data_IF_482603591701
#
_entry.id   IF_482603591701
#
_cell.length_a   1.000
_cell.length_b   1.000
_cell.length_c   1.000
_cell.angle_alpha   90.00
_cell.angle_beta   90.00
_cell.angle_gamma   90.00
#
_symmetry.space_group_name_H-M   'P 1'
#
loop_
_entity.id
_entity.type
_entity.pdbx_description
1 polymer ?
#
# COMPACT_ATOMS: atom_id res chain seq x y z
N UNK A 1 -11.35 -13.98 35.21
CA UNK A 1 -10.85 -13.79 33.73
C UNK A 1 -9.26 -13.37 33.31
N UNK A 2 -8.81 -14.62 32.68
CA UNK A 2 -7.69 -14.06 32.24
C UNK A 2 -7.87 -12.73 30.92
N UNK A 3 -6.73 -11.88 31.24
CA UNK A 3 -6.79 -11.02 29.27
C UNK A 3 -6.94 -11.66 28.31
N UNK A 4 -7.50 -10.96 27.78
CA UNK A 4 -7.48 -11.43 26.19
C UNK A 4 -6.22 -11.89 25.63
N UNK A 5 -5.40 -12.73 25.05
CA UNK A 5 -3.89 -12.25 24.50
C UNK A 5 -3.38 -11.32 23.83
N UNK A 6 -2.32 -10.93 23.88
CA UNK A 6 -1.63 -9.82 23.23
C UNK A 6 -1.34 -9.74 22.00
N UNK A 7 -2.12 -10.16 21.47
CA UNK A 7 -2.07 -11.13 19.71
C UNK A 7 -1.24 -9.66 18.73
N UNK A 8 -0.35 -10.00 17.81
CA UNK A 8 0.04 -8.89 17.07
C UNK A 8 -1.39 -9.06 15.62
N UNK A 9 -1.53 -8.07 15.07
CA UNK A 9 -2.31 -7.85 13.87
C UNK A 9 -2.48 -9.72 12.73
N UNK A 10 -1.39 -10.28 12.49
CA UNK A 10 -1.15 -11.11 11.55
C UNK A 10 -2.02 -12.28 12.57
N UNK A 11 -1.17 -12.43 13.68
CA UNK A 11 -1.88 -13.60 14.78
C UNK A 11 -3.39 -13.35 15.03
N UNK A 12 -3.99 -12.28 15.42
CA UNK A 12 -5.51 -11.52 15.02
C UNK A 12 -6.07 -12.45 13.67
N UNK A 13 -5.95 -12.12 12.47
CA UNK A 13 -5.94 -12.32 11.22
C UNK A 13 -5.89 -13.93 11.02
N UNK A 14 -5.05 -14.66 11.10
CA UNK A 14 -4.85 -15.95 11.25
C UNK A 14 -5.91 -16.87 12.12
N UNK A 15 -6.32 -16.29 13.40
CA UNK A 15 -7.51 -16.74 14.17
C UNK A 15 -8.89 -16.75 13.73
N UNK A 16 -8.92 -15.10 13.71
CA UNK A 16 -10.53 -14.98 13.48
C UNK A 16 -11.22 -14.56 12.16
N UNK A 17 -10.05 -13.75 11.07
CA UNK A 17 -10.63 -13.45 10.69
C UNK A 17 -10.76 -14.11 9.13
N UNK A 18 -12.41 -13.54 8.43
CA UNK A 18 -13.28 -14.51 7.53
C UNK A 18 -12.71 -13.73 6.45
N UNK A 19 -12.44 -14.41 5.35
CA UNK A 19 -12.67 -13.91 3.65
C UNK A 19 -13.80 -13.89 3.31
N UNK A 20 -14.40 -13.24 2.84
CA UNK A 20 -16.39 -13.39 1.87
C UNK A 20 -16.02 -13.64 0.86
N UNK A 21 -17.08 -14.82 0.22
CA UNK A 21 -17.19 -14.92 -1.25
C UNK A 21 -17.24 -13.24 -2.62
N UNK A 22 -17.76 -12.47 -1.91
CA UNK A 22 -18.20 -11.44 -2.48
C UNK A 22 -16.58 -10.46 -2.73
N UNK A 23 -16.24 -10.64 -1.54
CA UNK A 23 -14.61 -9.60 -1.65
C UNK A 23 -13.14 -10.20 -1.87
N UNK A 24 -13.39 -11.85 -2.39
CA UNK A 24 -11.87 -12.38 -2.24
C UNK A 24 -12.35 -13.52 -2.91
N UNK A 25 -11.49 -13.73 -4.22
CA UNK A 25 -11.45 -14.87 -4.91
C UNK A 25 -10.78 -16.09 -4.61
N UNK A 26 -10.67 -16.30 -2.93
CA UNK A 26 -10.24 -17.30 -1.46
C UNK A 26 -10.55 -17.26 -0.76
N UNK A 27 -12.19 -17.07 -0.63
CA UNK A 27 -12.83 -17.36 0.55
C UNK A 27 -13.10 -18.47 1.32
N UNK A 28 -12.68 -17.94 3.13
CA UNK A 28 -13.09 -19.01 4.14
C UNK A 28 -11.75 -17.74 4.79
N UNK A 29 -10.98 -19.10 5.44
CA UNK A 29 -10.13 -18.95 7.04
C UNK A 29 -9.06 -17.60 6.01
N UNK A 30 -8.42 -16.92 7.14
CA UNK A 30 -7.85 -15.80 6.21
C UNK A 30 -6.75 -17.00 6.63
N UNK A 31 -5.65 -16.96 5.97
CA UNK A 31 -3.93 -17.30 5.83
C UNK A 31 -2.86 -16.27 5.69
N UNK A 32 -1.96 -16.25 6.70
CA UNK A 32 -1.33 -15.52 6.47
C UNK A 32 0.21 -15.96 5.31
N UNK A 33 0.06 -17.61 5.46
CA UNK A 33 0.73 -18.02 4.81
C UNK A 33 0.95 -18.37 3.71
N UNK A 34 -0.32 -17.47 2.92
CA UNK A 34 -0.87 -17.91 1.89
C UNK A 34 0.01 -16.48 1.00
N UNK A 35 0.49 -15.40 1.78
CA UNK A 35 1.81 -14.16 1.36
C UNK A 35 2.25 -13.96 2.33
N UNK A 36 2.83 -14.39 2.80
CA UNK A 36 4.09 -14.28 3.93
C UNK A 36 4.66 -13.29 4.10
N UNK A 37 4.64 -12.42 3.26
CA UNK A 37 5.79 -11.08 2.96
C UNK A 37 4.60 -10.41 3.93
N UNK A 38 3.31 -10.30 3.75
CA UNK A 38 2.43 -9.56 4.98
C UNK A 38 2.57 -9.68 6.29
N UNK A 39 2.70 -11.12 6.63
CA UNK A 39 3.36 -11.25 8.22
C UNK A 39 4.36 -9.66 8.66
N UNK A 40 5.31 -9.56 8.82
CA UNK A 40 6.20 -8.41 8.85
C UNK A 40 5.35 -7.05 8.50
N UNK A 41 4.52 -6.82 7.48
CA UNK A 41 3.88 -5.87 7.51
C UNK A 41 2.51 -5.70 8.42
N UNK A 42 2.18 -6.42 9.11
CA UNK A 42 1.17 -6.35 9.90
C UNK A 42 1.37 -6.34 11.30
N UNK A 43 2.46 -7.20 11.68
CA UNK A 43 3.25 -6.80 12.42
C UNK A 43 3.98 -5.60 13.02
N UNK A 44 4.15 -4.56 12.17
CA UNK A 44 5.34 -3.35 12.26
C UNK A 44 3.61 -2.36 12.66
N UNK A 45 2.93 -2.44 12.03
CA UNK A 45 1.25 -1.91 12.44
C UNK A 45 1.16 -2.22 13.84
N UNK A 46 1.17 -3.12 13.95
CA UNK A 46 0.85 -3.56 15.82
C UNK A 46 2.22 -3.37 17.16
N UNK A 47 2.83 -3.10 16.31
CA UNK A 47 4.51 -2.80 17.12
C UNK A 47 4.53 -1.73 17.96
N UNK A 48 4.28 -1.10 19.37
CA UNK A 48 4.17 0.00 19.61
C UNK A 48 5.35 1.26 19.78
N UNK A 49 6.44 0.45 19.07
CA UNK A 49 7.54 1.18 18.98
C UNK A 49 7.74 1.85 17.33
N UNK A 50 6.64 1.81 16.72
CA UNK A 50 6.65 2.16 15.12
C UNK A 50 5.64 2.99 14.96
N UNK A 51 5.78 4.17 15.02
CA UNK A 51 5.01 4.85 15.05
C UNK A 51 4.11 5.18 13.59
N UNK A 52 4.52 5.03 12.65
CA UNK A 52 5.01 4.89 11.17
C UNK A 52 5.20 4.04 10.13
N UNK A 53 4.05 3.61 9.46
CA UNK A 53 4.54 2.44 8.34
C UNK A 53 3.54 2.73 7.11
N UNK A 54 5.07 2.55 6.11
CA UNK A 54 4.87 3.10 4.61
C UNK A 54 4.63 1.70 3.83
N UNK A 55 3.77 1.67 3.01
CA UNK A 55 3.73 0.53 2.16
C UNK A 55 3.94 1.00 0.61
N UNK A 56 4.84 1.12 -0.06
CA UNK A 56 5.03 1.10 -1.48
C UNK A 56 5.42 -0.40 -2.15
N UNK A 57 4.36 -0.23 -2.50
CA UNK A 57 3.90 -1.82 -3.46
C UNK A 57 3.59 -1.68 -4.40
N UNK A 58 3.75 -2.79 -5.62
CA UNK A 58 2.52 -2.96 -6.41
C UNK A 58 1.25 -3.18 -6.12
N UNK A 59 0.79 -3.13 -6.93
CA UNK A 59 -0.83 -3.79 -6.50
C UNK A 59 -0.98 -5.72 -7.06
N UNK A 60 -2.08 -6.22 -6.08
CA UNK A 60 -2.41 -7.82 -6.08
C UNK A 60 -1.56 -8.11 -5.42
N UNK A 61 -1.27 -7.66 -4.38
CA UNK A 61 -0.37 -8.13 -3.32
C UNK A 61 -1.13 -8.38 -1.69
N UNK A 62 -2.32 -7.54 -2.12
CA UNK A 62 -3.19 -7.72 -0.98
C UNK A 62 -2.96 -6.82 0.47
N UNK A 63 -2.31 -5.53 -0.03
CA UNK A 63 -2.46 -4.31 0.89
C UNK A 63 -3.79 -3.90 1.41
N UNK A 64 -4.73 -3.93 0.52
CA UNK A 64 -6.03 -3.65 1.17
C UNK A 64 -6.28 -4.76 2.31
N UNK A 65 -5.92 -5.96 2.27
CA UNK A 65 -6.35 -6.50 3.02
C UNK A 65 -5.75 -6.59 4.31
N UNK A 66 -4.57 -5.84 4.04
CA UNK A 66 -3.43 -5.47 5.53
C UNK A 66 -4.29 -4.88 6.41
N UNK A 67 -4.44 -3.19 5.51
CA UNK A 67 -5.59 -2.41 6.09
C UNK A 67 -7.03 -3.24 6.91
N UNK A 68 -7.51 -4.07 6.27
CA UNK A 68 -8.72 -4.64 6.96
C UNK A 68 -8.29 -5.40 7.71
N UNK A 69 -7.62 -6.21 7.80
CA UNK A 69 -7.00 -7.16 8.82
C UNK A 69 -6.67 -6.11 10.52
N UNK A 70 -5.97 -5.20 10.08
CA UNK A 70 -5.45 -3.72 11.32
C UNK A 70 -7.12 -3.54 11.50
N UNK A 71 -7.63 -2.94 10.90
CA UNK A 71 -8.92 -2.11 11.54
C UNK A 71 -9.85 -3.24 11.82
N UNK A 72 -10.13 -4.58 11.52
CA UNK A 72 -10.36 -5.51 12.69
C UNK A 72 -9.74 -6.00 13.57
N UNK A 73 -8.60 -5.97 13.43
CA UNK A 73 -7.81 -5.71 15.18
C UNK A 73 -8.44 -4.56 16.30
N UNK A 74 -8.05 -3.37 15.54
CA UNK A 74 -8.57 -2.22 16.42
C UNK A 74 -10.07 -2.29 16.78
N UNK A 75 -10.61 -3.20 15.92
CA UNK A 75 -12.25 -3.11 16.50
C UNK A 75 -12.52 -4.00 18.22
N UNK A 76 -11.39 -5.09 17.45
CA UNK A 76 -11.74 -6.55 18.61
C UNK A 76 -10.72 -6.51 19.75
N UNK A 77 -9.13 -5.91 19.52
CA UNK A 77 -8.75 -6.13 20.24
C UNK A 77 -7.92 -4.92 21.22
N UNK A 78 -7.76 -3.93 20.96
CA UNK A 78 -7.48 -3.01 20.81
C UNK A 78 -8.01 -1.50 20.56
N UNK A 79 -9.51 -1.13 20.61
CA UNK A 79 -10.48 -0.47 20.52
C UNK A 79 -10.42 1.23 20.96
N UNK A 80 -10.12 1.64 19.62
CA UNK A 80 -9.97 3.67 19.65
C UNK A 80 -10.49 4.25 18.73
N UNK A 81 -10.78 5.33 18.53
CA UNK A 81 -10.79 5.98 17.46
C UNK A 81 -9.86 5.83 16.32
N UNK A 82 -10.49 5.71 14.82
CA UNK A 82 -9.77 5.02 13.91
C UNK A 82 -9.96 6.25 13.03
N UNK A 83 -9.32 6.57 11.53
CA UNK A 83 -9.77 7.19 10.57
C UNK A 83 -9.18 6.42 9.47
N UNK A 84 -10.05 6.32 8.09
CA UNK A 84 -9.48 5.53 7.23
C UNK A 84 -9.83 7.05 5.87
N UNK A 85 -8.64 7.20 5.02
CA UNK A 85 -8.91 7.85 4.41
C UNK A 85 -8.77 7.19 2.61
N UNK A 86 -9.47 7.96 1.80
CA UNK A 86 -9.41 7.14 0.45
C UNK A 86 -9.54 8.28 -0.64
N UNK A 87 -8.86 7.85 -1.89
CA UNK A 87 -8.68 9.03 -2.86
C UNK A 87 -9.53 10.09 -3.05
N UNK A 88 -11.01 9.37 -3.64
CA UNK A 88 -12.40 9.93 -3.60
C UNK A 88 -13.49 9.41 -2.25
N UNK A 89 -14.57 10.22 -2.48
CA UNK A 89 -15.74 9.65 -1.48
C UNK A 89 -16.35 8.82 -1.71
N UNK A 90 -16.51 8.64 -3.08
CA UNK A 90 -17.10 7.78 -3.82
C UNK A 90 -16.43 5.91 -3.54
N UNK A 91 -14.65 6.30 -3.61
CA UNK A 91 -13.67 5.01 -3.34
C UNK A 91 -14.08 4.43 -1.45
N UNK A 92 -14.36 5.95 -0.96
CA UNK A 92 -14.33 5.89 0.17
C UNK A 92 -15.85 4.89 0.61
N UNK A 93 -17.21 5.08 -0.48
CA UNK A 93 -18.54 4.74 -0.39
C UNK A 93 -18.04 2.61 -0.44
N UNK A 94 -16.83 2.57 -1.74
CA UNK A 94 -16.96 1.47 -2.15
C UNK A 94 -16.21 0.71 -1.10
N UNK A 95 -14.95 0.84 -0.90
CA UNK A 95 -14.58 0.14 0.42
C UNK A 95 -15.67 -0.13 1.49
N UNK A 96 -16.15 1.16 2.19
CA UNK A 96 -17.19 0.53 3.39
C UNK A 96 -18.34 -0.46 2.97
N UNK A 97 -18.79 -0.81 1.86
CA UNK A 97 -19.66 -1.37 1.16
C UNK A 97 -19.14 -3.44 0.58
N UNK A 98 -17.94 -2.34 -0.11
CA UNK A 98 -17.47 -4.09 -0.79
C UNK A 98 -16.30 -4.93 0.32
N UNK A 99 -15.71 -3.98 0.99
CA UNK A 99 -14.91 -4.60 1.84
C UNK A 99 -15.06 -4.74 3.23
N UNK A 100 -15.48 -3.61 3.76
CA UNK A 100 -15.69 -3.08 5.63
C UNK A 100 -16.91 -4.42 5.97
N UNK A 101 -18.07 -3.96 4.95
CA UNK A 101 -18.88 -4.60 5.24
C UNK A 101 -19.26 -6.59 5.26
N UNK A 102 -18.59 -6.70 4.47
CA UNK A 102 -18.83 -8.13 4.44
C UNK A 102 -17.56 -8.65 5.72
N UNK A 103 -16.05 -8.31 5.69
CA UNK A 103 -16.05 -8.47 7.13
C UNK A 103 -16.43 -8.30 8.13
N UNK A 104 -16.70 -7.36 8.33
CA UNK A 104 -17.75 -7.24 9.84
C UNK A 104 -18.74 -8.52 10.30
N UNK A 105 -19.43 -8.92 8.84
CA UNK A 105 -20.64 -9.57 8.47
C UNK A 105 -19.93 -11.49 8.61
N UNK A 106 -19.21 -11.18 8.63
CA UNK A 106 -18.72 -12.78 8.35
C UNK A 106 -17.50 -13.00 9.09
N UNK A 107 -16.99 -12.01 9.87
CA UNK A 107 -15.60 -12.44 10.85
C UNK A 107 -16.20 -12.34 12.16
N UNK A 108 -16.63 -13.94 13.13
CA UNK A 108 -17.62 -13.81 13.94
C UNK A 108 -16.90 -13.08 15.57
N UNK A 109 -15.46 -12.98 15.26
CA UNK A 109 -14.98 -12.12 16.24
C UNK A 109 -15.73 -10.55 16.07
N UNK A 110 -15.51 -10.11 14.99
CA UNK A 110 -16.45 -8.66 14.98
C UNK A 110 -18.24 -8.23 14.97
N UNK A 111 -18.74 -9.62 14.64
CA UNK A 111 -20.15 -9.48 14.16
C UNK A 111 -21.03 -8.68 15.17
N UNK A 112 -20.47 -8.88 16.26
CA UNK A 112 -21.64 -8.67 17.70
C UNK A 112 -21.35 -6.77 18.07
N UNK A 113 -19.63 -6.84 17.34
CA UNK A 113 -19.04 -5.28 17.96
C UNK A 113 -19.41 -4.30 17.52
N UNK A 114 -20.12 -4.25 16.10
CA UNK A 114 -20.39 -3.05 15.08
C UNK A 114 -22.06 -3.44 14.55
N UNK A 115 -22.75 -2.91 15.36
CA UNK A 115 -24.41 -2.67 15.24
C UNK A 115 -24.10 -2.48 13.80
N UNK A 116 -25.50 -3.02 13.17
CA UNK A 116 -25.61 -3.13 11.61
C UNK A 116 -26.51 -1.34 11.38
N UNK A 117 -26.14 -0.86 10.12
CA UNK A 117 -26.56 0.14 10.03
C UNK A 117 -27.42 0.63 9.78
N UNK A 118 -28.78 -0.88 9.35
CA UNK A 118 -30.33 -0.25 9.24
C UNK A 118 -30.61 -0.30 11.02
N UNK A 119 -30.26 -0.50 11.83
CA UNK A 119 -30.68 -0.87 13.07
C UNK A 119 -30.93 1.17 13.35
N UNK A 120 -32.29 1.11 13.80
CA UNK A 120 -32.61 2.31 14.46
C UNK A 120 -31.68 3.16 15.59
N UNK A 121 -31.19 2.34 16.03
CA UNK A 121 -29.93 3.05 17.47
C UNK A 121 -28.69 2.50 17.48
N UNK A 122 -28.01 2.16 16.13
CA UNK A 122 -26.92 2.36 15.63
C UNK A 122 -25.66 3.47 15.93
N UNK A 123 -26.45 4.90 15.37
CA UNK A 123 -25.38 5.65 14.46
C UNK A 123 -24.58 5.13 14.05
N UNK A 124 -24.60 4.07 13.27
CA UNK A 124 -23.67 3.62 12.12
C UNK A 124 -24.14 4.05 10.89
N UNK A 125 -23.16 4.24 9.74
CA UNK A 125 -23.64 5.06 8.65
C UNK A 125 -22.91 4.66 7.91
N UNK A 126 -22.78 4.60 6.51
CA UNK A 126 -21.75 4.50 5.25
C UNK A 126 -20.21 4.43 5.90
N UNK A 127 -19.85 6.08 6.66
CA UNK A 127 -18.85 6.86 6.36
C UNK A 127 -18.85 6.81 7.93
N UNK A 128 -19.29 5.61 9.02
CA UNK A 128 -18.67 5.82 10.32
C UNK A 128 -19.34 4.90 10.80
N UNK A 129 -18.51 3.92 11.49
CA UNK A 129 -18.89 2.76 12.24
C UNK A 129 -18.66 2.80 13.96
N UNK A 130 -19.39 2.79 15.21
CA UNK A 130 -19.46 2.82 16.35
C UNK A 130 -19.13 1.14 16.76
N UNK A 131 -18.40 1.42 17.69
CA UNK A 131 -18.15 0.18 18.30
C UNK A 131 -17.41 0.53 19.64
N UNK A 132 -17.96 -0.83 20.55
CA UNK A 132 -17.32 -0.21 22.50
C UNK A 132 -16.10 0.16 22.46
N UNK A 133 -15.63 1.36 23.01
CA UNK A 133 -14.23 1.73 23.11
C UNK A 133 -13.67 2.72 21.80
N UNK A 134 -14.39 3.13 20.63
CA UNK A 134 -13.68 3.30 19.54
C UNK A 134 -14.97 3.94 18.75
N UNK A 135 -13.99 4.20 17.95
CA UNK A 135 -15.70 4.54 15.88
C UNK A 135 -14.42 4.53 15.40
N UNK A 136 -14.59 4.08 14.02
CA UNK A 136 -14.14 4.13 12.56
C UNK A 136 -14.80 5.12 11.89
N UNK A 137 -14.16 6.24 11.61
CA UNK A 137 -14.43 6.77 10.40
C UNK A 137 -14.06 7.10 8.92
N UNK A 138 -14.53 7.17 7.74
CA UNK A 138 -14.14 6.91 6.71
C UNK A 138 -14.57 8.33 5.79
N UNK A 139 -13.13 8.79 5.17
CA UNK A 139 -13.30 10.19 4.57
C UNK A 139 -12.96 9.66 3.35
N UNK A 140 -12.81 11.03 2.22
CA UNK A 140 -12.13 10.95 0.86
C UNK A 140 -11.03 12.06 1.15
N UNK A 141 -9.97 11.95 0.56
CA UNK A 141 -9.00 12.90 0.49
C UNK A 141 -9.19 14.66 0.36
N UNK A 142 -10.12 14.77 -0.62
CA UNK A 142 -11.00 15.91 -1.00
C UNK A 142 -11.89 16.78 -0.14
N UNK A 143 -11.89 16.24 1.03
CA UNK A 143 -13.12 16.27 1.78
C UNK A 143 -11.97 17.16 3.26
N UNK A 144 -11.98 18.39 3.23
CA UNK A 144 -11.69 18.78 4.55
C UNK A 144 -11.72 18.87 5.67
N UNK A 145 -13.39 18.96 5.44
CA UNK A 145 -14.29 18.91 6.59
C UNK A 145 -14.12 17.56 7.12
N UNK A 146 -13.90 16.35 6.43
CA UNK A 146 -14.28 15.18 6.96
C UNK A 146 -12.14 14.76 7.50
N UNK A 147 -11.37 15.33 6.89
CA UNK A 147 -10.35 15.48 7.50
C UNK A 147 -9.78 15.97 9.00
N UNK A 148 -10.84 17.21 9.23
CA UNK A 148 -10.19 18.29 10.23
C UNK A 148 -10.97 17.99 11.46
N UNK A 149 -12.14 16.85 11.54
CA UNK A 149 -13.08 16.84 12.01
C UNK A 149 -12.91 15.87 13.75
N UNK A 150 -12.26 14.94 14.04
CA UNK A 150 -12.15 14.32 14.93
C UNK A 150 -10.73 13.99 15.32
N UNK A 151 -10.06 14.01 16.53
CA UNK A 151 -9.24 13.15 17.13
C UNK A 151 -8.92 11.83 16.95
N UNK A 152 -8.30 10.92 16.47
CA UNK A 152 -8.04 9.76 16.38
C UNK A 152 -6.72 9.07 16.77
N UNK A 153 -6.91 7.43 16.97
CA UNK A 153 -5.26 7.39 17.58
C UNK A 153 -4.66 6.52 16.43
N UNK A 154 -5.37 6.32 15.29
CA UNK A 154 -4.68 5.49 14.21
C UNK A 154 -5.47 5.95 12.88
N UNK A 155 -4.64 6.36 11.73
CA UNK A 155 -4.93 7.01 10.26
C UNK A 155 -4.35 6.08 9.15
N UNK A 156 -5.29 6.01 8.58
CA UNK A 156 -4.96 4.77 7.48
C UNK A 156 -5.25 5.46 5.87
N UNK A 157 -3.76 5.90 5.22
CA UNK A 157 -4.00 6.40 4.40
C UNK A 157 -4.34 5.24 3.05
N UNK A 158 -4.67 5.27 2.37
CA UNK A 158 -4.92 4.13 1.56
C UNK A 158 -4.81 5.04 -0.18
N UNK A 159 -3.63 4.20 -0.94
CA UNK A 159 -3.51 4.92 -2.53
C UNK A 159 -3.16 6.62 -1.99
N UNK A 160 -1.99 7.10 -1.54
CA UNK A 160 -2.14 8.57 -0.79
C UNK A 160 -1.53 9.10 -2.47
N UNK A 161 -0.52 8.38 -3.02
CA UNK A 161 -0.46 9.01 -4.99
C UNK A 161 -1.34 9.35 -6.04
N UNK A 162 -2.59 8.88 -5.37
CA UNK A 162 -3.80 9.51 -5.82
C UNK A 162 -4.79 10.55 -5.46
N UNK A 163 -3.56 11.34 -3.82
CA UNK A 163 -4.64 12.52 -3.44
C UNK A 163 -4.97 13.54 -4.15
N UNK A 164 -5.48 14.50 -4.05
CA UNK A 164 -5.46 15.88 -5.01
C UNK A 164 -4.43 16.67 -3.65
N UNK A 165 -3.77 17.61 -4.82
CA UNK A 165 -2.84 17.94 -3.91
C UNK A 165 -2.97 18.86 -2.63
N UNK A 166 -4.32 19.40 -2.29
CA UNK A 166 -4.70 20.02 -1.37
C UNK A 166 -6.27 19.38 -0.70
N UNK A 167 -6.91 19.34 -0.08
CA UNK A 167 -8.27 19.24 0.42
C UNK A 167 -9.05 20.56 0.16
N UNK A 168 -9.91 20.62 -0.87
CA UNK A 168 -9.84 22.17 -1.25
C UNK A 168 -9.18 23.44 -0.80
N UNK A 169 -9.11 24.13 -0.11
CA UNK A 169 -8.01 25.36 0.43
C UNK A 169 -7.50 25.21 1.48
N UNK A 170 -7.51 23.82 2.40
CA UNK A 170 -7.02 23.70 3.77
C UNK A 170 -5.77 22.67 3.82
N UNK A 171 -5.38 23.17 2.57
CA UNK A 171 -3.82 21.99 2.29
C UNK A 171 -3.79 20.44 2.43
N UNK A 172 -2.52 20.01 2.12
CA UNK A 172 -1.71 18.86 2.13
C UNK A 172 -3.09 17.58 2.79
N UNK A 173 -3.71 16.58 2.28
CA UNK A 173 -4.62 16.08 3.37
C UNK A 173 -4.14 14.94 3.91
N UNK A 174 -2.80 14.66 3.54
CA UNK A 174 -2.11 13.45 4.44
C UNK A 174 -1.62 14.01 5.58
N UNK A 175 -1.42 15.81 5.69
CA UNK A 175 -0.93 16.53 7.17
C UNK A 175 -2.04 17.19 7.84
N UNK A 176 -3.11 16.95 7.18
CA UNK A 176 -4.39 17.09 7.81
C UNK A 176 -5.26 15.90 8.47
N UNK A 177 -4.44 15.03 8.35
CA UNK A 177 -5.44 13.26 8.79
C UNK A 177 -4.05 13.36 9.52
N UNK A 178 -3.19 13.53 9.67
CA UNK A 178 -1.81 13.24 10.70
C UNK A 178 -1.89 14.15 12.20
N UNK A 179 -2.42 15.23 11.66
CA UNK A 179 -2.68 16.43 12.69
C UNK A 179 -3.23 15.84 13.54
N UNK A 180 -4.53 15.03 13.11
CA UNK A 180 -6.07 14.30 13.87
C UNK A 180 -5.16 13.31 15.22
N UNK A 181 -4.11 12.60 15.14
CA UNK A 181 -3.46 11.78 16.07
C UNK A 181 -2.18 12.75 17.01
N UNK A 182 -2.20 13.87 17.02
CA UNK A 182 -1.72 14.70 17.98
C UNK A 182 -1.79 14.56 19.10
N UNK A 183 -2.99 14.34 19.25
CA UNK A 183 -3.71 13.99 21.16
C UNK A 183 -3.07 12.47 21.61
N UNK A 184 -2.96 11.42 20.46
CA UNK A 184 -2.17 10.08 21.02
C UNK A 184 -0.61 10.18 20.59
N UNK A 185 -0.20 11.31 20.91
CA UNK A 185 1.42 10.93 20.68
C UNK A 185 2.51 9.74 21.18
N UNK A 186 1.88 9.10 22.24
CA UNK A 186 2.65 8.19 23.08
C UNK A 186 2.22 6.59 22.42
N UNK A 187 1.14 6.60 21.56
CA UNK A 187 0.26 5.77 20.53
C UNK A 187 -0.49 5.68 19.68
N UNK A 188 0.13 6.54 18.96
CA UNK A 188 -0.43 6.96 17.57
C UNK A 188 0.15 5.81 16.75
N UNK A 189 -1.04 5.78 15.67
CA UNK A 189 -0.60 4.97 14.31
C UNK A 189 -0.96 5.77 13.01
N UNK A 190 -0.25 5.50 11.80
CA UNK A 190 0.26 6.13 10.34
C UNK A 190 0.38 5.40 9.47
N UNK A 191 -0.26 4.76 8.51
CA UNK A 191 -0.19 3.95 7.64
C UNK A 191 -0.44 4.59 6.77
N UNK A 192 0.39 4.67 5.84
CA UNK A 192 0.31 5.08 4.30
C UNK A 192 0.62 4.10 3.37
N UNK A 193 -0.62 4.08 2.24
CA UNK A 193 -0.43 2.67 1.30
C UNK A 193 -0.25 2.93 -0.26
N UNK A 194 0.35 2.69 -0.91
CA UNK A 194 0.04 3.29 -2.51
C UNK A 194 0.60 2.31 -3.66
N UNK A 195 0.28 2.22 -4.63
CA UNK A 195 1.60 2.44 -6.05
C UNK A 195 2.17 3.26 -6.06
N UNK A 196 3.45 3.79 -6.03
CA UNK A 196 3.96 5.05 -6.79
C UNK A 196 3.69 5.36 -8.04
N UNK A 197 4.09 6.66 -8.61
CA UNK A 197 4.05 7.26 -9.67
C UNK A 197 5.10 7.67 -10.23
N UNK A 198 5.24 8.90 -10.93
CA UNK A 198 6.45 9.79 -11.52
C UNK A 198 7.27 10.04 -10.48
N UNK A 199 8.55 9.52 -10.67
CA UNK A 199 9.44 10.18 -9.43
C UNK A 199 9.98 11.40 -9.30
N UNK A 200 9.97 11.46 -8.04
CA UNK A 200 10.18 13.06 -7.40
C UNK A 200 8.74 13.33 -7.42
N UNK A 201 7.31 13.10 -7.93
CA UNK A 201 6.39 13.58 -7.77
C UNK A 201 5.30 12.41 -6.48
N UNK A 202 5.58 11.16 -6.51
CA UNK A 202 5.54 10.04 -5.55
C UNK A 202 5.63 10.40 -4.38
N UNK A 203 3.77 10.32 -3.41
CA UNK A 203 3.97 10.49 -2.42
C UNK A 203 4.64 9.67 -1.51
N UNK A 204 3.98 8.07 -2.25
CA UNK A 204 5.06 7.19 -1.08
C UNK A 204 5.92 6.96 -1.44
N UNK A 205 6.62 7.32 -2.42
CA UNK A 205 8.15 6.96 -2.62
C UNK A 205 9.22 7.99 -1.71
N UNK A 206 8.65 9.34 -1.38
CA UNK A 206 9.23 10.32 -0.22
C UNK A 206 8.84 9.54 0.98
N UNK A 207 7.86 9.27 1.31
CA UNK A 207 7.54 8.49 2.42
C UNK A 207 8.45 7.13 2.79
N UNK A 208 8.86 6.47 1.88
CA UNK A 208 9.42 5.35 1.60
C UNK A 208 10.88 5.76 1.86
N UNK A 209 11.49 6.90 1.45
CA UNK A 209 12.84 7.08 1.40
C UNK A 209 13.02 7.86 2.90
N UNK A 210 12.26 8.13 3.41
CA UNK A 210 12.26 8.49 4.55
C UNK A 210 12.20 7.81 6.02
N UNK A 211 11.83 6.21 5.66
CA UNK A 211 11.99 4.97 6.41
C UNK A 211 12.90 4.48 6.62
N UNK A 212 13.14 2.99 7.29
CA UNK A 212 14.15 1.95 7.40
C UNK A 212 13.85 1.73 5.92
N UNK A 213 13.49 1.73 4.81
CA UNK A 213 13.64 0.80 3.56
C UNK A 213 13.89 -0.14 3.60
N UNK A 214 12.79 -1.28 4.17
CA UNK A 214 12.67 -2.51 4.16
C UNK A 214 12.63 -3.19 2.74
N UNK A 215 13.06 -4.41 2.28
CA UNK A 215 13.30 -5.23 1.28
C UNK A 215 12.61 -6.72 1.92
N UNK A 216 11.86 -7.31 0.95
CA UNK A 216 11.73 -8.80 1.46
C UNK A 216 12.56 -9.42 0.42
N UNK A 217 14.21 -9.98 1.18
CA UNK A 217 14.61 -11.01 0.52
C UNK A 217 14.46 -12.69 0.99
N UNK A 218 14.58 -13.17 -0.51
CA UNK A 218 14.12 -14.50 -0.97
C UNK A 218 15.52 -15.42 -0.87
N UNK A 219 15.76 -16.52 -0.03
CA UNK A 219 16.71 -17.47 -0.26
C UNK A 219 16.70 -18.30 -1.74
N UNK A 220 17.30 -18.10 -2.63
CA UNK A 220 17.74 -19.17 -3.34
C UNK A 220 16.74 -20.78 -3.28
N UNK A 221 15.98 -21.75 -3.71
CA UNK A 221 16.00 -23.11 -3.63
C UNK A 221 17.17 -24.14 -3.89
N UNK A 222 17.87 -23.76 -4.90
CA UNK A 222 19.05 -24.14 -4.82
C UNK A 222 20.55 -23.89 -4.44
N UNK A 223 20.70 -22.93 -4.06
CA UNK A 223 22.26 -22.49 -3.61
C UNK A 223 22.05 -21.64 -2.40
N UNK A 224 20.19 -21.12 -2.32
CA UNK A 224 20.56 -20.62 -0.51
C UNK A 224 20.60 -18.92 -0.48
N UNK A 225 21.61 -18.58 -1.47
CA UNK A 225 21.23 -16.96 -1.29
C UNK A 225 20.43 -16.17 -1.34
N UNK A 226 20.55 -15.14 -0.72
CA UNK A 226 19.38 -13.81 -0.49
C UNK A 226 19.59 -13.22 -1.00
N UNK A 227 18.53 -12.70 -1.92
CA UNK A 227 18.21 -12.00 -2.87
C UNK A 227 17.09 -11.29 -3.27
N UNK A 228 16.45 -10.01 -3.42
CA UNK A 228 15.38 -9.76 -3.80
C UNK A 228 14.75 -10.23 -4.98
N UNK A 229 13.63 -10.06 -5.16
CA UNK A 229 13.23 -10.17 -6.91
C UNK A 229 13.40 -9.55 -7.66
N UNK A 230 13.98 -9.10 -8.78
CA UNK A 230 14.08 -7.88 -9.81
C UNK A 230 13.66 -8.47 -11.19
N UNK A 231 13.21 -7.51 -12.00
CA UNK A 231 12.44 -8.08 -13.44
C UNK A 231 13.53 -8.05 -14.20
N UNK A 232 14.66 -7.70 -13.94
CA UNK A 232 15.43 -8.06 -14.98
C UNK A 232 16.27 -9.47 -14.83
N UNK A 233 15.77 -10.42 -13.77
CA UNK A 233 15.95 -11.51 -13.77
C UNK A 233 15.03 -12.41 -13.93
N UNK A 234 13.83 -11.57 -15.02
CA UNK A 234 13.16 -12.80 -15.39
C UNK A 234 13.44 -12.75 -17.18
N UNK A 235 13.20 -14.02 -17.39
CA UNK A 235 13.22 -14.05 -18.54
C UNK A 235 12.29 -15.46 -19.30
N UNK A 236 12.63 -15.11 -20.39
CA UNK A 236 11.56 -16.47 -21.24
C UNK A 236 11.49 -16.61 -22.54
N UNK A 237 11.82 -17.36 -23.56
CA UNK A 237 11.58 -17.86 -24.71
C UNK A 237 11.29 -17.07 -25.73
N UNK A 238 11.43 -16.16 -26.77
CA UNK A 238 11.32 -15.20 -27.83
C UNK A 238 9.55 -15.63 -28.19
N UNK A 239 8.86 -15.04 -27.82
CA UNK A 239 7.48 -14.59 -28.31
C UNK A 239 6.90 -15.88 -27.70
N UNK A 240 7.10 -16.42 -26.19
CA UNK A 240 6.32 -17.32 -25.18
C UNK A 240 6.38 -16.95 -24.14
N UNK A 241 5.93 -15.97 -23.86
CA UNK A 241 5.91 -15.48 -22.46
C UNK A 241 5.41 -16.64 -21.15
N UNK A 242 4.60 -17.67 -21.53
CA UNK A 242 4.02 -18.66 -20.46
C UNK A 242 5.29 -19.53 -19.83
N UNK A 243 6.59 -19.65 -20.75
CA UNK A 243 7.85 -19.90 -20.46
C UNK A 243 8.68 -18.93 -19.32
N UNK A 244 8.43 -18.21 -18.83
CA UNK A 244 9.14 -17.25 -18.13
C UNK A 244 9.75 -18.02 -16.82
N UNK A 245 11.05 -17.52 -16.57
CA UNK A 245 11.14 -18.07 -15.61
C UNK A 245 12.15 -17.11 -14.62
N UNK A 246 12.46 -17.05 -13.19
CA UNK A 246 13.02 -15.85 -13.01
C UNK A 246 14.80 -16.80 -12.85
N UNK A 247 15.56 -15.63 -13.02
CA UNK A 247 16.64 -16.17 -12.96
C UNK A 247 17.67 -15.57 -11.54
N UNK A 248 18.04 -17.26 -11.09
CA UNK A 248 19.04 -16.62 -9.56
C UNK A 248 19.91 -15.98 -9.60
N UNK A 249 20.56 -14.84 -9.33
CA UNK A 249 21.56 -13.96 -9.77
C UNK A 249 22.87 -14.33 -9.13
N UNK A 250 22.96 -14.93 -8.08
CA UNK A 250 24.68 -15.67 -7.87
C UNK A 250 24.53 -17.27 -8.22
N UNK A 251 23.67 -18.43 -8.47
CA UNK A 251 24.39 -19.70 -9.30
C UNK A 251 23.44 -19.56 -10.48
N UNK A 252 22.66 -18.78 -11.47
CA UNK A 252 22.08 -18.94 -12.66
C UNK A 252 20.97 -19.88 -12.84
N UNK A 253 20.81 -20.55 -11.73
CA UNK A 253 19.43 -21.48 -11.60
C UNK A 253 18.37 -21.06 -11.88
N UNK A 254 17.43 -21.63 -12.90
CA UNK A 254 16.11 -21.06 -13.15
C UNK A 254 15.12 -21.66 -12.38
N UNK A 255 14.06 -20.48 -12.04
CA UNK A 255 13.26 -20.69 -10.79
C UNK A 255 11.77 -20.51 -11.54
N UNK A 256 10.95 -22.01 -12.08
CA UNK A 256 9.44 -21.86 -12.01
C UNK A 256 8.44 -21.04 -11.05
N UNK A 257 7.57 -20.85 -11.22
CA UNK A 257 6.70 -20.09 -10.42
C UNK A 257 6.48 -21.55 -9.00
N UNK A 258 6.90 -23.23 -9.19
CA UNK A 258 6.70 -23.12 -7.97
C UNK A 258 7.81 -23.16 -7.18
N UNK A 259 9.16 -22.85 -7.78
CA UNK A 259 10.38 -22.60 -7.10
C UNK A 259 10.34 -20.90 -6.32
N UNK A 260 10.05 -20.01 -6.97
CA UNK A 260 9.46 -18.87 -6.83
C UNK A 260 8.67 -19.04 -5.30
N UNK A 261 7.37 -19.80 -5.83
CA UNK A 261 6.78 -19.35 -4.58
C UNK A 261 7.70 -20.65 -3.28
N UNK A 262 7.98 -21.00 -3.47
CA UNK A 262 8.62 -21.52 -2.35
C UNK A 262 10.15 -20.87 -1.64
N UNK A 263 10.66 -19.83 -2.83
CA UNK A 263 11.82 -18.74 -2.03
C UNK A 263 11.09 -17.87 -1.35
N UNK A 264 9.65 -17.46 -1.68
CA UNK A 264 8.93 -16.71 -1.20
C UNK A 264 8.46 -16.63 0.40
N UNK A 265 8.30 -18.61 0.29
CA UNK A 265 7.65 -18.83 2.25
C UNK A 265 8.83 -18.25 2.83
N UNK A 266 10.14 -18.86 2.61
CA UNK A 266 11.69 -18.49 3.03
C UNK A 266 12.13 -17.21 3.49
N UNK A 267 11.24 -16.26 2.64
CA UNK A 267 11.62 -15.12 2.84
C UNK A 267 11.48 -14.06 4.07
N UNK A 268 12.41 -12.92 4.13
CA UNK A 268 12.49 -12.27 5.14
C UNK A 268 12.56 -10.61 5.21
N UNK A 269 11.50 -9.93 5.67
CA UNK A 269 11.86 -8.26 5.22
C UNK A 269 13.44 -8.17 6.16
N UNK A 270 14.20 -7.48 5.86
CA UNK A 270 15.77 -6.13 5.81
C UNK A 270 16.08 -5.04 5.40
N UNK A 271 16.08 -3.91 6.64
CA UNK A 271 16.09 -2.90 6.40
C UNK A 271 17.04 -2.68 5.62
N UNK A 272 17.33 -1.62 4.69
CA UNK A 272 18.86 -1.15 4.51
C UNK A 272 18.89 -0.05 4.91
N UNK A 273 18.14 0.95 5.58
CA UNK A 273 18.75 1.93 6.20
C UNK A 273 18.32 2.19 8.22
N UNK A 274 18.55 2.79 8.75
CA UNK A 274 18.53 2.74 10.06
C UNK A 274 17.38 3.24 10.49
N UNK A 275 16.27 2.53 11.57
CA UNK A 275 15.28 2.76 12.10
C UNK A 275 15.51 4.21 12.49
N UNK A 276 14.18 5.02 12.24
CA UNK A 276 14.01 6.11 12.83
C UNK A 276 12.56 6.51 13.42
N UNK A 277 11.75 5.56 13.58
CA UNK A 277 10.27 5.53 14.17
C UNK A 277 9.42 5.28 13.07
N UNK A 278 10.01 4.94 11.25
CA UNK A 278 9.24 5.01 10.84
C UNK A 278 9.53 3.36 10.07
N UNK A 279 8.83 2.47 9.42
CA UNK A 279 8.91 1.42 8.93
C UNK A 279 8.34 1.20 7.59
N UNK A 280 9.23 1.03 6.80
CA UNK A 280 8.85 1.30 5.08
C UNK A 280 8.87 -0.29 4.39
N UNK A 281 8.49 -0.36 3.53
CA UNK A 281 8.17 -1.63 3.10
C UNK A 281 7.81 -1.53 1.64
N UNK A 282 9.41 -2.44 0.27
CA UNK A 282 8.89 -2.40 -0.63
C UNK A 282 9.03 -3.50 -1.50
N UNK A 283 7.50 -3.35 -2.04
CA UNK A 283 7.03 -4.76 -2.52
C UNK A 283 7.05 -4.95 -4.06
N UNK A 284 7.48 -5.93 -4.81
CA UNK A 284 6.73 -5.57 -6.22
C UNK A 284 5.51 -6.82 -6.44
N UNK A 285 5.30 -6.81 -7.89
CA UNK A 285 4.02 -7.90 -8.34
C UNK A 285 5.13 -8.93 -8.52
N UNK A 286 6.50 -9.22 -8.30
CA UNK A 286 6.85 -10.11 -8.74
C UNK A 286 6.36 -11.46 -7.25
N UNK A 287 6.44 -10.97 -5.99
CA UNK A 287 6.26 -11.59 -5.00
C UNK A 287 4.89 -11.95 -4.79
N UNK A 288 3.87 -11.72 -5.53
CA UNK A 288 2.25 -12.14 -5.82
C UNK A 288 1.96 -13.81 -5.67
N UNK A 289 1.52 -14.35 -5.13
CA UNK A 289 1.07 -15.96 -5.12
C UNK A 289 0.33 -16.22 -5.85
N UNK A 290 -0.18 -15.05 -6.63
CA UNK A 290 -1.64 -15.05 -7.37
C UNK A 290 -1.45 -14.63 -8.59
N UNK A 291 -0.26 -14.33 -9.51
CA UNK A 291 0.50 -13.77 -10.49
C UNK A 291 1.60 -14.62 -11.05
N UNK A 292 1.18 -15.50 -12.18
CA UNK A 292 2.44 -16.20 -12.78
C UNK A 292 3.22 -15.42 -13.60
N UNK A 293 4.63 -15.66 -13.42
CA UNK A 293 5.79 -14.82 -13.91
C UNK A 293 5.21 -15.12 -15.67
N UNK A 294 4.76 -15.69 -16.34
CA UNK A 294 4.09 -15.86 -17.70
C UNK A 294 3.08 -14.69 -17.51
N UNK A 295 2.32 -14.43 -17.03
CA UNK A 295 1.29 -13.48 -16.69
C UNK A 295 2.02 -11.89 -16.75
N UNK A 296 2.69 -12.22 -15.88
CA UNK A 296 3.91 -10.57 -16.14
C UNK A 296 4.20 -10.31 -17.23
N UNK A 297 5.00 -11.64 -17.47
CA UNK A 297 5.84 -11.43 -18.83
C UNK A 297 5.22 -10.75 -19.76
N UNK A 298 3.62 -11.62 -20.34
CA UNK A 298 2.50 -10.75 -21.32
C UNK A 298 2.20 -9.36 -21.01
N UNK A 299 1.92 -9.07 -19.44
CA UNK A 299 1.84 -7.69 -19.33
C UNK A 299 2.79 -6.84 -19.89
N UNK A 300 3.90 -7.03 -19.36
CA UNK A 300 5.32 -6.15 -20.11
C UNK A 300 5.34 -5.92 -21.52
N UNK A 301 4.90 -6.99 -22.69
CA UNK A 301 5.46 -7.18 -23.70
C UNK A 301 4.23 -6.61 -24.23
N UNK A 302 2.61 -6.86 -23.95
CA UNK A 302 1.43 -5.36 -24.21
C UNK A 302 2.37 -3.95 -23.73
N UNK A 303 2.51 -4.06 -22.66
CA UNK A 303 3.04 -2.58 -22.09
C UNK A 303 4.07 -1.51 -22.85
N UNK A 304 5.13 -2.19 -22.73
CA UNK A 304 6.50 -1.75 -23.51
C UNK A 304 6.47 -1.13 -24.72
N UNK A 305 5.02 -1.32 -25.12
CA UNK A 305 4.87 -0.80 -26.98
C UNK A 305 4.65 0.81 -27.07
N UNK A 306 4.43 1.71 -25.58
CA UNK A 306 3.84 2.98 -25.26
C UNK A 306 4.47 2.78 -23.95
N UNK A 307 5.01 4.32 -23.88
CA UNK A 307 5.03 4.94 -22.72
C UNK A 307 4.47 5.05 -21.51
N UNK A 308 3.14 5.29 -21.77
CA UNK A 308 2.00 5.68 -20.61
C UNK A 308 1.42 3.99 -20.38
N UNK A 309 1.52 2.78 -21.17
CA UNK A 309 1.59 1.67 -21.31
C UNK A 309 2.26 0.83 -19.93
N UNK A 310 3.47 1.13 -20.10
CA UNK A 310 4.49 0.86 -19.43
C UNK A 310 4.75 1.69 -17.94
N UNK A 311 4.46 3.13 -18.12
CA UNK A 311 4.56 3.49 -16.76
C UNK A 311 3.84 2.83 -15.86
N UNK A 312 2.38 2.49 -16.71
CA UNK A 312 1.49 1.89 -15.69
C UNK A 312 1.86 0.44 -15.25
N UNK A 313 2.96 -0.41 -15.99
CA UNK A 313 3.59 -1.58 -15.48
C UNK A 313 4.72 -1.75 -14.51
N UNK A 314 5.61 -0.37 -14.49
CA UNK A 314 6.95 0.02 -13.93
C UNK A 314 5.95 0.37 -12.37
N UNK A 315 4.75 1.14 -12.51
CA UNK A 315 4.23 2.00 -11.38
C UNK A 315 4.04 0.28 -10.55
N UNK A 316 2.37 0.12 -11.23
CA UNK A 316 1.61 -0.79 -10.57
C UNK A 316 2.02 -2.39 -10.43
N UNK A 317 2.81 -3.08 -11.43
CA UNK A 317 3.30 -4.37 -11.23
C UNK A 317 5.09 -4.49 -10.75
N UNK A 318 5.43 -3.36 -10.65
CA UNK A 318 7.30 -3.14 -10.34
C UNK A 318 7.40 -2.47 -8.75
N UNK A 319 6.22 -1.76 -8.68
CA UNK A 319 6.32 -0.87 -7.57
C UNK A 319 7.77 0.11 -7.41
N UNK A 320 7.59 0.55 -8.92
CA UNK A 320 8.75 1.60 -8.99
C UNK A 320 8.24 2.93 -9.53
N UNK A 321 9.49 3.95 -8.89
CA UNK A 321 8.93 5.22 -9.79
C UNK A 321 9.12 5.24 -11.36
N UNK A 322 8.12 5.33 -12.31
CA UNK A 322 8.21 5.96 -13.44
C UNK A 322 9.17 6.87 -14.26
N UNK A 323 10.43 6.93 -14.21
CA UNK A 323 10.88 8.04 -14.88
C UNK A 323 10.85 8.54 -16.45
N UNK A 324 10.19 9.72 -16.48
CA UNK A 324 9.49 9.53 -17.69
C UNK A 324 11.04 10.41 -18.43
N UNK A 325 11.83 9.33 -19.60
CA UNK A 325 12.47 10.12 -19.96
C UNK A 325 12.19 11.16 -21.44
N UNK A 326 10.90 12.11 -20.94
CA UNK A 326 10.46 13.21 -21.84
C UNK A 326 11.75 13.95 -22.19
N UNK A 327 11.83 14.27 -23.52
CA UNK A 327 12.73 15.34 -24.25
C UNK A 327 13.39 16.25 -22.85
N UNK A 328 14.59 15.91 -22.52
CA UNK A 328 15.55 16.68 -21.61
C UNK A 328 15.84 17.78 -22.75
N UNK A 329 14.84 19.11 -22.71
CA UNK A 329 15.48 20.23 -22.99
C UNK A 329 16.84 20.41 -22.65
N UNK A 330 17.34 20.16 -23.62
CA UNK A 330 19.19 20.20 -23.21
C UNK A 330 19.26 21.96 -22.46
N UNK A 331 19.75 22.33 -21.50
CA UNK A 331 20.08 23.47 -21.08
C UNK A 331 20.91 24.57 -22.16
N UNK A 332 21.76 23.71 -23.23
CA UNK A 332 21.97 24.11 -24.54
C UNK A 332 20.79 24.54 -25.45
N UNK A 333 20.10 24.13 -25.50
CA UNK A 333 18.85 24.35 -26.52
C UNK A 333 18.21 25.48 -25.97
N UNK A 334 17.62 25.25 -24.30
CA UNK A 334 17.23 26.86 -23.86
C UNK A 334 17.63 27.99 -23.87
N UNK A 335 19.54 27.77 -23.55
CA UNK A 335 20.17 29.01 -23.62
C UNK A 335 20.66 29.49 -25.43
N UNK A 336 20.51 28.36 -26.28
CA UNK A 336 20.51 28.80 -27.89
C UNK A 336 19.42 29.65 -27.76
N UNK A 337 18.17 29.34 -27.02
CA UNK A 337 16.56 29.82 -27.51
C UNK A 337 16.40 31.36 -26.72
N UNK A 338 17.46 31.65 -25.93
CA UNK A 338 17.44 32.78 -24.98
C UNK A 338 17.54 34.22 -25.92
N UNK A 339 16.53 34.71 -26.06
CA UNK A 339 17.09 36.01 -26.61
C UNK A 339 17.15 37.00 -25.56
N UNK A 340 18.29 37.90 -25.91
CA UNK A 340 18.47 38.99 -25.47
C UNK A 340 17.69 40.24 -25.52
N UNK A 341 16.93 40.31 -24.01
CA UNK A 341 15.98 41.05 -23.93
C UNK A 341 16.74 42.63 -23.37
N UNK A 342 16.77 43.68 -24.09
CA UNK A 342 17.16 45.15 -23.34
C UNK A 342 16.07 45.49 -22.03
N UNK A 343 16.16 46.01 -21.43
CA UNK A 343 16.13 47.02 -19.90
C UNK A 343 14.22 47.29 -20.39
N UNK A 344 13.84 46.77 -21.16
CA UNK A 344 12.41 47.10 -21.11
C UNK A 344 11.95 45.75 -23.00
N UNK A 345 10.94 45.00 -22.12
CA UNK A 345 10.36 43.99 -23.31
C UNK A 345 9.42 44.81 -24.02
N UNK A 346 9.23 44.76 -25.31
CA UNK A 346 8.50 45.61 -26.14
C UNK A 346 7.20 44.63 -26.11
N UNK A 347 5.73 45.62 -26.07
CA UNK A 347 4.70 45.73 -25.64
C UNK A 347 3.59 44.31 -26.69
N UNK A 348 3.59 43.18 -25.94
CA UNK A 348 3.23 42.12 -26.31
C UNK A 348 3.69 40.60 -26.60
N UNK A 349 4.78 40.45 -25.71
CA UNK A 349 5.40 39.29 -25.30
C UNK A 349 5.36 39.12 -23.63
N UNK A 350 4.02 37.98 -23.95
CA UNK A 350 4.06 37.29 -23.27
C UNK A 350 4.98 36.16 -22.31
N UNK A 351 6.36 35.93 -21.53
CA UNK A 351 6.83 34.80 -21.09
C UNK A 351 6.01 34.19 -20.23
#
# INVERSE_FOLDING_TARGET
MQPPPNLAIDEWADLYRRLSPEASAEPGFWSTDRAPYQRGMMQAISDPTIERVVFMTGAQIGKTEIINNAVGYYIDQSPSPMLIVQPTLEMAKMWSNDRLAPMLRDTPALKDKVADARSRDSGNTLYQKSFPGGYLAIVGANSAAGLASRPVRAVFFDEVDRYPPSAGSEGDPINLGIARTKTFTHNRKIVMVSTPTNKGASRIETAFNQSDQRYYYVPCPDCGHSQTLKWSNVHWQKDSPETAEYICEECGCAWDDAKRYRAIKGGKWVASETFNGTAGFHLSGLYSPWTPLGDIAQDFINAKALPDTLRVFVNTTLAECFEDEGERVDDYDVAQRAEEFGPRADKGVVV
#
